data_IF_971879647517
#
_entry.id   IF_971879647517
#
_cell.length_a   1.000
_cell.length_b   1.000
_cell.length_c   1.000
_cell.angle_alpha   90.00
_cell.angle_beta   90.00
_cell.angle_gamma   90.00
#
_symmetry.space_group_name_H-M   'P 1'
#
loop_
_entity.id
_entity.type
_entity.pdbx_description
1 polymer ?
#
# COMPACT_ATOMS: atom_id res chain seq x y z
N UNK A 1 -13.23 -18.85 -42.53
CA UNK A 1 -14.29 -18.32 -41.33
C UNK A 1 -13.19 -18.82 -40.02
N UNK A 2 -12.63 -18.38 -39.41
CA UNK A 2 -11.87 -18.71 -38.22
C UNK A 2 -12.29 -18.15 -37.04
N UNK A 3 -13.20 -18.77 -35.91
CA UNK A 3 -13.59 -18.47 -34.96
C UNK A 3 -12.95 -18.57 -33.85
N UNK A 4 -11.86 -17.29 -33.32
CA UNK A 4 -10.83 -17.87 -32.22
C UNK A 4 -11.69 -17.85 -31.00
N UNK A 5 -10.82 -18.35 -30.07
CA UNK A 5 -11.89 -18.66 -28.57
C UNK A 5 -11.83 -17.65 -28.01
N UNK A 6 -13.00 -17.39 -27.60
CA UNK A 6 -13.84 -16.17 -26.79
C UNK A 6 -12.81 -16.56 -25.34
N UNK A 7 -12.12 -15.63 -24.90
CA UNK A 7 -11.67 -15.29 -23.80
C UNK A 7 -12.86 -15.05 -22.86
N UNK A 8 -13.04 -15.46 -21.46
CA UNK A 8 -13.95 -15.44 -20.42
C UNK A 8 -13.58 -14.86 -19.01
N UNK A 9 -14.59 -13.87 -19.25
CA UNK A 9 -14.19 -12.61 -18.20
C UNK A 9 -14.83 -13.41 -16.66
N UNK A 10 -14.87 -14.66 -16.78
CA UNK A 10 -15.16 -15.60 -15.52
C UNK A 10 -13.56 -15.88 -15.16
N UNK A 11 -12.37 -16.17 -15.87
CA UNK A 11 -10.77 -16.20 -15.25
C UNK A 11 -10.56 -14.96 -14.91
N UNK A 12 -10.89 -13.72 -15.16
CA UNK A 12 -10.45 -12.20 -14.79
C UNK A 12 -11.03 -11.90 -13.35
N UNK A 13 -12.43 -12.58 -12.72
CA UNK A 13 -13.02 -12.73 -11.59
C UNK A 13 -12.77 -14.12 -10.91
N UNK A 14 -12.17 -14.74 -11.16
CA UNK A 14 -11.30 -15.72 -10.50
C UNK A 14 -9.99 -15.49 -9.77
N UNK A 15 -9.44 -14.82 -10.67
CA UNK A 15 -8.00 -14.26 -10.14
C UNK A 15 -8.11 -13.02 -9.36
N UNK A 16 -8.89 -12.12 -9.42
CA UNK A 16 -9.13 -11.17 -8.55
C UNK A 16 -9.84 -12.00 -7.12
N UNK A 17 -10.67 -12.60 -7.34
CA UNK A 17 -11.19 -13.38 -6.03
C UNK A 17 -10.02 -14.38 -5.31
N UNK A 18 -9.30 -14.96 -6.13
CA UNK A 18 -8.21 -15.60 -5.74
C UNK A 18 -6.69 -14.43 -4.79
N UNK A 19 -6.59 -13.44 -5.54
CA UNK A 19 -6.12 -12.45 -4.51
C UNK A 19 -6.69 -11.74 -3.52
N UNK A 20 -7.83 -11.71 -3.29
CA UNK A 20 -8.50 -11.36 -2.37
C UNK A 20 -8.93 -12.43 -1.28
N UNK A 21 -9.20 -13.55 -1.29
CA UNK A 21 -9.04 -15.22 -0.77
C UNK A 21 -7.94 -15.38 0.01
N UNK A 22 -6.91 -15.28 -0.69
CA UNK A 22 -5.49 -15.43 -0.29
C UNK A 22 -5.06 -14.32 1.14
N UNK A 23 -5.77 -12.80 0.58
CA UNK A 23 -5.60 -11.97 1.54
C UNK A 23 -6.53 -12.05 2.41
N UNK A 24 -7.55 -12.86 2.57
CA UNK A 24 -9.20 -12.98 3.60
C UNK A 24 -8.25 -14.59 4.36
N UNK A 25 -8.19 -15.31 4.24
CA UNK A 25 -7.64 -16.30 4.51
C UNK A 25 -6.77 -16.26 5.91
N UNK A 26 -5.73 -15.43 5.57
CA UNK A 26 -4.60 -14.50 6.55
C UNK A 26 -5.63 -14.14 8.04
N UNK A 27 -7.00 -14.45 8.08
CA UNK A 27 -7.58 -13.81 9.71
C UNK A 27 -8.40 -14.84 10.17
N UNK A 28 -8.13 -16.05 10.19
CA UNK A 28 -8.90 -17.02 11.02
C UNK A 28 -7.78 -17.43 11.59
N UNK A 29 -7.72 -17.75 13.23
CA UNK A 29 -7.21 -18.63 13.76
C UNK A 29 -5.96 -18.27 14.51
N UNK A 30 -5.26 -18.09 15.99
CA UNK A 30 -5.14 -18.32 17.29
C UNK A 30 -5.50 -17.73 18.09
N UNK A 31 -6.38 -17.33 18.64
CA UNK A 31 -7.21 -16.85 19.90
C UNK A 31 -6.75 -17.70 21.10
N UNK A 32 -5.87 -17.99 21.46
CA UNK A 32 -5.38 -19.13 22.43
C UNK A 32 -4.12 -18.84 22.61
N UNK A 33 -2.89 -18.75 22.24
CA UNK A 33 -1.96 -18.31 22.98
C UNK A 33 -1.55 -16.88 23.52
N UNK A 34 -2.41 -15.99 23.36
CA UNK A 34 -2.46 -14.23 23.87
C UNK A 34 -2.89 -14.30 25.10
N UNK A 35 -3.14 -15.50 25.44
CA UNK A 35 -3.30 -14.92 27.71
C UNK A 35 -2.43 -15.42 28.36
N UNK A 36 -1.07 -15.22 27.64
CA UNK A 36 -0.03 -15.42 28.82
C UNK A 36 1.53 -14.35 28.43
N UNK A 37 1.13 -13.14 27.40
CA UNK A 37 2.45 -12.62 27.60
C UNK A 37 1.91 -11.28 27.34
N UNK A 38 0.40 -10.66 27.73
CA UNK A 38 -0.12 -9.15 28.13
C UNK A 38 0.36 -8.58 29.06
N UNK A 39 1.60 -8.30 29.22
CA UNK A 39 2.33 -7.29 30.48
C UNK A 39 1.79 -6.09 29.98
N UNK A 40 1.42 -5.50 31.32
CA UNK A 40 1.15 -3.97 31.05
C UNK A 40 2.05 -2.66 30.63
N UNK A 41 1.66 -2.80 29.41
CA UNK A 41 2.65 -1.43 28.63
C UNK A 41 1.92 -0.28 28.85
N UNK A 42 2.51 0.59 29.51
CA UNK A 42 1.87 1.61 29.87
C UNK A 42 0.93 2.89 28.51
N UNK A 43 -0.07 3.81 29.12
CA UNK A 43 -1.01 4.56 28.13
C UNK A 43 -0.16 5.22 27.23
N UNK A 44 1.20 5.64 28.01
CA UNK A 44 1.95 7.15 27.56
C UNK A 44 2.61 6.61 25.86
N UNK A 45 1.74 6.76 25.09
CA UNK A 45 2.04 6.78 23.41
C UNK A 45 2.73 7.99 22.86
N UNK A 46 3.07 8.41 22.02
CA UNK A 46 3.71 10.03 21.78
C UNK A 46 1.97 10.64 21.49
N UNK A 47 2.08 11.99 21.60
CA UNK A 47 1.24 13.02 21.46
C UNK A 47 1.30 13.70 20.37
N UNK A 48 0.51 13.57 19.66
CA UNK A 48 1.18 14.47 18.52
C UNK A 48 0.78 15.88 18.43
N UNK A 49 2.20 16.77 17.79
CA UNK A 49 2.37 18.03 18.24
C UNK A 49 0.99 18.85 17.46
N UNK A 50 0.72 19.98 18.21
CA UNK A 50 -0.27 20.92 17.18
C UNK A 50 0.17 21.27 15.60
N UNK A 51 -1.06 20.67 14.81
CA UNK A 51 -0.56 21.11 13.62
C UNK A 51 -1.86 21.72 13.01
N UNK A 52 -2.01 23.06 11.94
CA UNK A 52 -3.06 23.51 11.63
C UNK A 52 -3.65 22.85 9.91
N UNK A 53 -4.89 22.57 9.42
CA UNK A 53 -5.02 22.73 8.03
C UNK A 53 -5.80 23.55 7.76
N UNK A 54 -4.92 24.39 6.03
CA UNK A 54 -5.88 25.04 5.54
C UNK A 54 -6.92 24.36 5.01
N UNK A 55 -8.02 25.62 4.89
CA UNK A 55 -8.52 25.78 3.93
C UNK A 55 -8.35 25.15 2.34
N UNK A 56 -9.25 24.31 1.49
CA UNK A 56 -8.79 23.64 0.55
C UNK A 56 -8.78 24.89 -0.18
N UNK A 57 -7.47 24.51 -1.28
CA UNK A 57 -7.52 25.83 -3.12
C UNK A 57 -8.90 25.97 -3.52
N UNK A 58 -9.08 27.41 -4.15
CA UNK A 58 -10.39 27.76 -4.07
C UNK A 58 -10.18 26.80 -5.37
N UNK A 59 -11.62 26.27 -6.08
CA UNK A 59 -11.70 25.66 -7.58
C UNK A 59 -11.83 26.92 -8.48
N UNK A 60 -11.01 26.71 -9.42
CA UNK A 60 -11.17 27.37 -10.64
C UNK A 60 -11.74 26.52 -11.69
N UNK A 61 -12.60 26.30 -11.90
CA UNK A 61 -13.13 25.32 -12.97
C UNK A 61 -13.02 25.52 -14.36
N UNK A 62 -12.47 26.55 -14.95
CA UNK A 62 -11.82 26.82 -16.18
C UNK A 62 -10.51 26.23 -16.35
N UNK A 63 -9.99 26.04 -15.49
CA UNK A 63 -8.45 25.79 -15.34
C UNK A 63 -7.99 24.36 -14.47
N UNK A 64 -9.56 23.53 -14.10
CA UNK A 64 -9.28 22.12 -14.03
C UNK A 64 -8.76 21.64 -14.99
N UNK A 65 -7.40 20.87 -15.21
CA UNK A 65 -6.90 19.60 -15.95
C UNK A 65 -8.00 18.64 -15.11
N UNK A 66 -8.81 17.68 -16.43
CA UNK A 66 -8.98 16.01 -16.11
C UNK A 66 -7.71 15.24 -16.87
N UNK A 67 -7.30 14.48 -15.98
CA UNK A 67 -6.17 13.72 -16.18
C UNK A 67 -6.57 12.44 -17.46
N UNK A 68 -6.07 12.74 -18.42
CA UNK A 68 -6.19 11.34 -19.74
C UNK A 68 -5.19 10.43 -19.92
N UNK A 69 -5.50 9.21 -18.66
CA UNK A 69 -4.56 8.13 -18.38
C UNK A 69 -5.05 7.17 -20.01
N UNK A 70 -5.22 7.59 -20.54
CA UNK A 70 -5.83 6.65 -21.55
C UNK A 70 -4.56 7.66 -22.77
N UNK A 71 -4.29 8.76 -22.82
CA UNK A 71 -3.43 9.89 -23.79
C UNK A 71 -1.53 8.96 -23.85
N UNK A 72 -1.11 8.76 -24.83
CA UNK A 72 0.19 8.36 -25.00
C UNK A 72 0.84 8.60 -23.94
N UNK A 73 1.13 9.79 -23.50
CA UNK A 73 2.25 10.54 -22.55
C UNK A 73 2.23 10.08 -20.88
N UNK A 74 1.02 9.21 -20.98
CA UNK A 74 0.42 8.44 -19.17
C UNK A 74 1.49 7.31 -19.09
N UNK A 75 2.24 7.23 -20.32
CA UNK A 75 2.64 5.50 -20.37
C UNK A 75 4.10 6.18 -19.08
N UNK A 76 4.28 7.63 -19.39
CA UNK A 76 5.48 7.84 -19.17
C UNK A 76 5.40 8.53 -17.39
N UNK A 77 4.48 8.56 -17.13
CA UNK A 77 3.75 9.45 -16.00
C UNK A 77 4.06 8.48 -14.66
N UNK A 78 4.56 9.01 -13.70
CA UNK A 78 4.30 8.40 -12.20
C UNK A 78 3.40 7.97 -11.66
N UNK A 79 3.13 6.89 -11.11
CA UNK A 79 1.48 6.13 -10.39
C UNK A 79 1.54 7.14 -9.48
N UNK A 80 0.98 8.52 -9.70
CA UNK A 80 0.45 9.34 -8.28
C UNK A 80 -0.49 10.11 -9.13
N UNK A 81 -1.59 10.88 -8.02
CA UNK A 81 -2.87 12.06 -8.61
C UNK A 81 -1.77 12.98 -9.41
N UNK A 82 -2.52 13.05 -10.22
CA UNK A 82 -2.34 14.19 -11.22
C UNK A 82 -3.02 15.63 -10.95
N UNK A 83 -4.72 15.27 -10.24
CA UNK A 83 -5.20 16.31 -9.71
C UNK A 83 -4.43 16.89 -8.33
N UNK A 84 -4.60 17.79 -8.14
CA UNK A 84 -4.32 18.42 -6.85
C UNK A 84 -5.12 18.72 -6.07
N UNK A 85 -4.75 17.29 -5.14
CA UNK A 85 -5.45 17.01 -3.61
C UNK A 85 -5.73 18.32 -2.83
N UNK A 86 -4.72 19.29 -2.56
CA UNK A 86 -5.00 20.47 -2.28
C UNK A 86 -6.64 20.85 -2.17
N UNK A 87 -7.10 20.77 -3.66
CA UNK A 87 -8.33 21.36 -3.86
C UNK A 87 -9.83 20.69 -2.89
N UNK A 88 -9.15 19.38 -2.22
CA UNK A 88 -10.04 18.38 -1.62
C UNK A 88 -9.65 18.38 0.24
N UNK A 89 -7.95 18.11 0.13
CA UNK A 89 -8.30 17.83 1.42
C UNK A 89 -6.44 18.21 1.29
N UNK A 90 -5.95 19.77 1.44
CA UNK A 90 -4.75 20.01 1.97
C UNK A 90 -4.01 19.51 3.04
N UNK A 91 -2.77 18.62 2.60
CA UNK A 91 -1.60 18.59 4.24
C UNK A 91 -2.10 19.44 5.27
N UNK A 92 -1.72 18.99 6.50
CA UNK A 92 -1.65 19.91 7.59
C UNK A 92 -0.07 20.53 7.42
N UNK A 93 0.21 21.34 8.44
CA UNK A 93 1.53 22.12 8.88
C UNK A 93 2.20 21.69 9.73
N UNK A 94 1.65 20.25 10.34
CA UNK A 94 2.32 19.69 11.45
C UNK A 94 3.93 19.39 10.79
N UNK A 95 4.99 19.95 11.34
CA UNK A 95 6.37 19.64 11.33
C UNK A 95 6.67 18.04 11.81
N UNK A 96 5.57 17.08 12.87
CA UNK A 96 6.07 15.84 12.69
C UNK A 96 5.82 14.91 12.10
N UNK A 97 6.95 13.84 11.80
CA UNK A 97 6.76 12.92 11.17
C UNK A 97 5.95 12.28 11.49
N UNK A 98 4.05 11.35 10.97
CA UNK A 98 3.04 10.60 11.50
C UNK A 98 3.59 9.80 11.66
N UNK A 99 4.54 9.11 11.32
CA UNK A 99 5.17 7.58 10.93
C UNK A 99 5.73 7.04 12.75
N UNK A 100 6.09 7.91 13.55
CA UNK A 100 6.66 7.77 14.87
C UNK A 100 5.49 7.19 15.32
N UNK A 101 4.07 7.16 15.43
CA UNK A 101 2.75 6.77 16.24
C UNK A 101 2.72 5.89 14.92
N UNK A 102 2.09 5.72 13.61
CA UNK A 102 1.95 4.50 13.04
C UNK A 102 2.72 3.08 13.74
N UNK A 103 4.30 4.01 13.39
CA UNK A 103 5.17 2.16 13.96
C UNK A 103 4.48 1.67 14.97
N UNK A 104 3.87 2.33 15.81
CA UNK A 104 3.64 1.47 16.88
C UNK A 104 2.64 0.33 17.11
N UNK A 105 2.08 0.42 15.83
CA UNK A 105 1.16 -0.60 15.27
C UNK A 105 1.45 -1.98 14.67
N UNK A 106 3.02 -2.02 14.28
CA UNK A 106 3.26 -2.45 13.20
C UNK A 106 3.31 -3.85 13.66
N UNK A 107 3.08 -5.18 12.47
CA UNK A 107 2.62 -6.14 12.98
C UNK A 107 3.40 -6.81 13.75
N UNK A 108 5.09 -7.00 13.31
CA UNK A 108 6.06 -7.77 13.95
C UNK A 108 6.60 -6.94 15.19
N UNK A 109 6.87 -5.77 15.36
CA UNK A 109 7.64 -5.04 16.52
C UNK A 109 6.84 -3.80 17.22
N UNK A 110 5.44 -3.65 16.87
CA UNK A 110 4.67 -2.73 17.03
C UNK A 110 4.43 -2.65 18.96
N UNK A 111 4.91 -2.29 19.72
CA UNK A 111 4.43 -1.86 20.89
C UNK A 111 3.08 -1.45 21.14
N UNK A 112 1.91 -1.76 19.96
CA UNK A 112 0.54 -1.28 19.89
C UNK A 112 -0.40 -2.45 19.70
N UNK A 113 0.59 -3.49 19.09
CA UNK A 113 -0.02 -4.71 17.78
C UNK A 113 -1.45 -4.87 18.92
N UNK A 114 -0.92 -5.26 20.23
CA UNK A 114 -1.93 -5.95 21.03
C UNK A 114 -3.20 -5.02 20.97
N UNK A 115 -3.24 -3.49 20.70
CA UNK A 115 -4.02 -2.89 20.50
C UNK A 115 -4.65 -2.87 19.44
N UNK A 116 -3.91 -2.78 18.25
CA UNK A 116 -4.68 -3.13 17.06
C UNK A 116 -5.63 -4.50 16.95
N UNK A 117 -4.91 -5.26 17.01
CA UNK A 117 -5.65 -6.70 16.86
C UNK A 117 -6.84 -6.96 18.05
N UNK A 118 -7.27 -5.85 18.76
CA UNK A 118 -8.11 -5.75 19.37
C UNK A 118 -9.24 -4.49 18.78
N UNK A 119 -8.84 -3.63 17.84
CA UNK A 119 -9.11 -2.38 17.20
C UNK A 119 -10.15 -3.69 16.61
N UNK A 120 -8.87 -4.69 15.62
CA UNK A 120 -9.71 -5.35 14.54
C UNK A 120 -10.81 -5.83 14.91
N UNK A 121 -11.01 -6.64 16.09
CA UNK A 121 -11.45 -7.68 16.69
C UNK A 121 -13.28 -6.93 17.29
N UNK A 122 -13.13 -5.76 17.13
CA UNK A 122 -14.14 -4.88 17.78
C UNK A 122 -14.75 -4.25 16.74
N UNK A 123 -14.60 -3.77 15.32
CA UNK A 123 -15.11 -3.33 13.97
C UNK A 123 -16.57 -4.00 14.59
N UNK A 124 -17.68 -2.77 14.04
CA UNK A 124 -18.91 -3.04 13.66
C UNK A 124 -19.00 -2.72 11.65
N UNK A 125 -20.12 -3.87 11.11
CA UNK A 125 -20.30 -3.31 10.03
C UNK A 125 -20.92 -1.94 9.31
N UNK A 126 -19.60 -1.46 8.47
CA UNK A 126 -19.68 0.14 8.64
C UNK A 126 -21.09 0.28 7.19
N UNK A 127 -21.27 1.55 6.69
CA UNK A 127 -22.23 1.48 5.91
C UNK A 127 -21.92 1.32 4.51
N UNK A 128 -22.98 0.66 3.51
CA UNK A 128 -22.79 0.62 1.75
C UNK A 128 -21.44 -0.20 2.23
N UNK A 129 -20.37 -0.03 1.05
CA UNK A 129 -19.53 -1.01 0.60
C UNK A 129 -18.07 -0.68 1.40
N UNK A 130 -18.24 0.16 2.69
CA UNK A 130 -17.12 0.54 3.32
C UNK A 130 -16.51 -0.81 4.32
N UNK A 131 -17.75 -1.42 4.20
CA UNK A 131 -16.94 -2.66 5.23
C UNK A 131 -16.91 -2.62 6.75
N UNK A 132 -15.94 -3.38 7.38
CA UNK A 132 -15.89 -3.04 8.56
C UNK A 132 -15.19 -2.09 9.29
N UNK A 133 -15.98 -1.22 10.14
CA UNK A 133 -15.17 -0.17 10.81
C UNK A 133 -15.39 0.11 12.05
N UNK A 134 -14.50 1.34 12.64
CA UNK A 134 -14.05 1.22 14.29
C UNK A 134 -15.69 2.56 14.32
N UNK A 135 -16.26 1.88 15.89
CA UNK A 135 -17.64 3.17 15.83
C UNK A 135 -17.01 4.42 16.30
N UNK A 136 -17.61 5.46 15.62
CA UNK A 136 -17.35 7.20 15.69
C UNK A 136 -16.48 7.41 16.59
N UNK A 137 -16.77 6.84 17.76
CA UNK A 137 -16.52 7.40 18.98
C UNK A 137 -15.85 6.28 19.89
N UNK A 138 -14.90 5.84 19.15
CA UNK A 138 -13.80 4.87 19.46
C UNK A 138 -12.28 5.67 19.64
N UNK A 139 -11.94 5.60 20.86
CA UNK A 139 -10.96 6.22 21.88
C UNK A 139 -9.53 6.00 20.47
N UNK A 140 -8.86 5.30 20.00
CA UNK A 140 -8.08 5.30 19.01
C UNK A 140 -8.21 5.66 18.00
N UNK A 141 -9.12 5.71 17.11
CA UNK A 141 -9.86 6.69 16.52
C UNK A 141 -10.14 8.34 16.20
N UNK A 142 -10.42 8.54 17.41
CA UNK A 142 -9.83 10.02 18.27
C UNK A 142 -8.27 10.56 17.69
N UNK A 143 -7.64 9.56 18.61
CA UNK A 143 -6.07 9.73 18.88
C UNK A 143 -5.30 9.85 17.63
N UNK A 144 -5.94 9.38 16.79
CA UNK A 144 -5.76 9.50 15.14
C UNK A 144 -5.48 10.21 14.55
N UNK A 145 -6.48 11.50 14.77
CA UNK A 145 -6.76 12.30 14.17
C UNK A 145 -5.73 13.28 13.84
N UNK A 146 -5.12 13.91 15.15
CA UNK A 146 -4.12 14.97 15.11
C UNK A 146 -2.53 14.63 14.07
N UNK A 147 -2.54 13.04 14.08
CA UNK A 147 -1.41 12.49 13.42
C UNK A 147 -1.89 12.81 11.84
N UNK A 148 -2.93 12.57 11.63
CA UNK A 148 -3.23 12.95 9.96
C UNK A 148 -3.38 14.02 9.36
N UNK A 149 -3.11 15.15 10.89
CA UNK A 149 -3.00 16.40 10.47
C UNK A 149 -1.56 17.07 10.03
N UNK A 150 -0.75 16.14 10.73
CA UNK A 150 0.81 16.95 10.10
C UNK A 150 1.13 16.55 8.53
N UNK A 151 2.15 16.96 8.46
CA UNK A 151 2.53 17.56 6.76
C UNK A 151 2.94 15.86 6.16
N UNK A 152 3.52 15.47 7.07
CA UNK A 152 4.85 14.36 6.51
C UNK A 152 4.25 12.90 7.22
N UNK A 153 4.69 11.93 6.22
CA UNK A 153 4.45 10.40 7.09
C UNK A 153 5.97 9.79 6.41
N UNK A 154 6.74 9.33 6.69
CA UNK A 154 7.77 9.07 6.23
C UNK A 154 8.51 7.70 6.95
N UNK A 155 8.28 6.37 6.61
CA UNK A 155 8.62 5.61 7.59
C UNK A 155 10.14 4.91 7.31
N UNK A 156 10.85 5.17 6.24
CA UNK A 156 11.65 4.89 5.47
C UNK A 156 12.71 5.70 5.19
N UNK A 157 14.03 5.97 5.59
CA UNK A 157 14.96 5.73 6.78
C UNK A 157 14.60 6.08 7.59
N UNK A 158 13.84 6.61 8.40
CA UNK A 158 13.45 7.64 9.50
C UNK A 158 13.09 7.04 10.61
N UNK A 159 12.29 5.79 10.31
CA UNK A 159 11.79 5.34 11.36
C UNK A 159 12.31 3.42 11.38
N UNK A 160 12.33 2.94 10.25
CA UNK A 160 12.61 1.60 10.07
C UNK A 160 13.93 1.54 8.73
N UNK A 161 15.23 0.53 9.26
CA UNK A 161 15.79 0.82 7.94
C UNK A 161 15.38 -0.22 7.32
N UNK A 162 16.01 -0.30 5.40
CA UNK A 162 15.72 -1.29 4.80
C UNK A 162 16.44 -2.56 4.87
N UNK A 163 15.97 -3.37 5.07
CA UNK A 163 16.48 -5.05 5.09
C UNK A 163 15.97 -5.95 4.57
N UNK A 164 15.81 -5.59 3.38
CA UNK A 164 15.47 -6.29 2.03
C UNK A 164 13.97 -7.25 2.50
N UNK A 165 13.83 -8.27 2.63
CA UNK A 165 12.56 -9.11 3.00
C UNK A 165 12.60 -9.11 4.44
N UNK A 166 13.27 -8.61 5.20
CA UNK A 166 12.63 -8.16 6.78
C UNK A 166 12.46 -6.88 7.03
N UNK A 167 12.49 -5.88 5.84
CA UNK A 167 11.58 -4.29 6.22
C UNK A 167 10.84 -4.54 6.55
N UNK A 168 10.61 -4.12 8.28
CA UNK A 168 9.25 -4.08 8.99
C UNK A 168 8.22 -3.64 8.02
N UNK A 169 7.13 -3.82 7.53
CA UNK A 169 6.00 -2.92 6.93
C UNK A 169 5.17 -2.87 8.14
N UNK A 170 4.57 -1.56 8.38
CA UNK A 170 3.22 -1.00 8.95
C UNK A 170 2.14 -1.72 8.49
N UNK A 171 1.12 -1.90 9.60
CA UNK A 171 0.04 -2.53 10.11
C UNK A 171 -0.72 -1.97 9.19
N UNK A 172 -0.93 -1.62 7.78
CA UNK A 172 -1.78 -1.11 6.57
C UNK A 172 -3.44 -1.36 6.99
N UNK A 173 -3.81 -2.42 7.57
CA UNK A 173 -5.01 -2.47 7.98
C UNK A 173 -5.69 -1.67 8.87
N UNK A 174 -4.76 -1.15 9.89
CA UNK A 174 -5.34 -0.14 10.86
C UNK A 174 -5.27 1.11 10.52
N UNK A 175 -4.53 1.55 9.21
CA UNK A 175 -4.70 2.82 8.51
C UNK A 175 -5.95 2.94 7.67
N UNK A 176 -5.92 1.81 7.32
CA UNK A 176 -7.44 1.48 6.31
C UNK A 176 -8.74 1.24 7.10
N UNK A 177 -8.60 0.94 8.55
CA UNK A 177 -9.62 0.72 8.86
C UNK A 177 -9.95 2.48 9.36
N UNK A 178 -9.37 3.32 9.81
CA UNK A 178 -9.31 4.61 10.26
C UNK A 178 -10.04 5.29 9.22
N UNK A 179 -9.60 5.47 8.20
CA UNK A 179 -10.02 5.87 6.99
C UNK A 179 -11.29 5.38 6.86
N UNK A 180 -11.88 4.62 6.45
CA UNK A 180 -12.99 3.97 6.48
C UNK A 180 -14.02 4.68 7.86
N UNK A 181 -13.28 4.48 8.87
CA UNK A 181 -14.00 4.52 10.42
C UNK A 181 -14.66 6.24 10.61
N UNK A 182 -13.70 7.54 9.85
CA UNK A 182 -14.12 8.16 9.51
C UNK A 182 -15.12 8.65 8.55
N UNK A 183 -15.08 8.12 7.54
CA UNK A 183 -15.85 8.19 6.67
C UNK A 183 -17.13 7.65 6.86
N UNK A 184 -17.43 7.00 7.52
CA UNK A 184 -18.54 5.82 8.35
C UNK A 184 -19.11 7.38 9.29
N UNK A 185 -18.42 7.71 10.37
CA UNK A 185 -18.77 8.56 10.72
C UNK A 185 -19.22 10.03 10.15
N UNK A 186 -18.50 10.47 9.32
CA UNK A 186 -19.20 11.52 8.46
C UNK A 186 -19.96 11.05 7.74
N UNK A 187 -20.41 9.50 7.02
CA UNK A 187 -21.46 9.64 6.71
C UNK A 187 -23.25 9.62 8.28
N UNK A 188 -22.98 9.64 8.97
CA UNK A 188 -23.53 9.57 9.92
C UNK A 188 -24.12 11.03 10.71
N UNK A 189 -23.17 11.87 10.31
CA UNK A 189 -23.58 13.01 11.21
C UNK A 189 -24.37 13.87 10.78
N UNK A 190 -25.04 14.69 11.32
CA UNK A 190 -26.44 15.86 10.37
C UNK A 190 -25.77 16.79 9.75
N UNK A 191 -24.59 17.92 10.45
CA UNK A 191 -23.63 18.39 10.13
C UNK A 191 -22.83 18.49 9.37
N UNK A 192 -23.01 19.20 7.89
CA UNK A 192 -22.38 18.86 6.77
C UNK A 192 -20.51 19.26 6.83
N UNK A 193 -20.28 20.36 7.77
CA UNK A 193 -18.69 20.79 8.17
C UNK A 193 -18.12 19.52 9.04
N UNK A 194 -18.73 19.33 9.84
CA UNK A 194 -18.33 17.93 10.89
C UNK A 194 -17.98 16.73 9.64
N UNK A 195 -18.86 16.38 8.86
CA UNK A 195 -18.62 15.08 7.75
C UNK A 195 -17.94 15.22 6.81
N UNK A 196 -17.47 16.91 6.29
CA UNK A 196 -16.56 17.22 5.48
C UNK A 196 -15.05 16.84 5.64
N UNK A 197 -15.17 17.11 7.54
CA UNK A 197 -13.54 17.03 7.94
C UNK A 197 -13.04 15.85 8.41
N UNK A 198 -14.31 14.85 8.21
CA UNK A 198 -13.97 13.13 8.68
C UNK A 198 -13.58 12.88 7.23
N UNK A 199 -14.15 13.23 6.06
CA UNK A 199 -13.61 12.70 4.70
C UNK A 199 -12.57 12.97 4.18
N UNK A 200 -12.17 14.56 4.54
CA UNK A 200 -10.71 15.01 4.65
C UNK A 200 -9.71 14.32 5.39
N UNK A 201 -10.12 13.93 6.17
CA UNK A 201 -9.13 13.33 6.97
C UNK A 201 -8.86 11.99 6.03
N UNK A 202 -9.74 11.24 5.93
CA UNK A 202 -9.05 9.72 5.19
C UNK A 202 -8.43 9.99 3.68
N UNK A 203 -8.83 11.28 2.94
CA UNK A 203 -7.80 12.01 2.16
C UNK A 203 -6.63 12.10 2.51
N UNK A 204 -6.16 13.42 3.34
CA UNK A 204 -4.93 13.29 4.13
C UNK A 204 -4.29 11.77 4.79
N UNK A 205 -4.58 10.82 5.39
CA UNK A 205 -4.23 9.97 5.75
C UNK A 205 -4.11 9.42 4.13
N UNK A 206 -4.61 9.05 3.45
CA UNK A 206 -3.86 8.36 2.13
C UNK A 206 -3.00 9.06 1.56
N UNK A 207 -2.56 10.20 1.27
CA UNK A 207 -2.11 11.23 0.75
C UNK A 207 -0.51 11.11 1.39
N UNK A 208 -0.79 11.24 3.33
CA UNK A 208 0.85 10.38 4.18
C UNK A 208 0.90 9.21 3.66
N UNK A 209 0.09 8.35 3.44
CA UNK A 209 0.61 6.82 2.92
C UNK A 209 1.62 6.83 1.64
N UNK A 210 0.93 7.82 0.59
CA UNK A 210 1.54 7.96 -0.45
C UNK A 210 2.49 9.27 -0.96
N UNK A 211 3.19 9.81 0.07
CA UNK A 211 4.54 10.56 -0.10
C UNK A 211 5.86 9.52 -0.45
N UNK A 212 6.88 10.06 -0.97
CA UNK A 212 7.90 9.49 -1.18
C UNK A 212 8.85 8.73 -0.43
N UNK A 213 8.90 7.60 -0.60
CA UNK A 213 9.76 6.45 -0.36
C UNK A 213 9.06 5.31 0.81
N UNK A 214 7.56 5.19 0.20
CA UNK A 214 6.62 4.30 0.37
C UNK A 214 7.05 2.60 0.06
N UNK A 215 6.45 1.98 0.32
CA UNK A 215 6.49 0.44 -0.09
C UNK A 215 5.17 0.48 -1.17
N UNK A 216 5.05 -0.24 -2.02
CA UNK A 216 3.71 -0.61 -2.98
C UNK A 216 2.93 -0.86 -2.56
N UNK A 217 2.66 -1.90 -1.33
CA UNK A 217 1.33 -1.99 -0.47
C UNK A 217 0.79 -0.45 0.49
N UNK A 218 2.23 0.24 0.59
CA UNK A 218 1.69 1.16 1.36
C UNK A 218 1.19 2.33 0.98
N UNK A 219 1.11 2.59 -0.79
CA UNK A 219 0.69 3.22 -1.44
C UNK A 219 -0.68 2.91 -2.32
N UNK A 220 -0.94 1.71 -2.31
CA UNK A 220 -2.45 0.89 -2.71
C UNK A 220 -3.05 1.17 -1.89
N UNK A 221 -3.18 1.04 -0.18
CA UNK A 221 -3.56 1.22 1.06
C UNK A 221 -4.37 2.68 0.84
N UNK A 222 -2.95 3.55 0.74
CA UNK A 222 -3.06 4.99 0.39
C UNK A 222 -4.06 5.74 -0.62
N UNK A 223 -4.01 5.08 -1.47
CA UNK A 223 -5.38 5.30 -2.91
C UNK A 223 -6.52 4.62 -2.32
N UNK A 224 -6.37 3.61 -1.54
CA UNK A 224 -8.07 3.29 -1.00
C UNK A 224 -8.56 4.50 -0.52
N UNK A 225 -7.45 4.93 0.85
CA UNK A 225 -7.54 6.08 1.66
C UNK A 225 -8.58 7.42 1.13
N UNK A 226 -7.89 7.85 -0.05
CA UNK A 226 -8.12 9.07 -1.01
C UNK A 226 -9.49 8.55 -1.71
N UNK A 227 -9.87 7.16 -2.37
CA UNK A 227 -10.93 7.17 -2.70
C UNK A 227 -12.05 7.05 -2.12
N UNK A 228 -12.06 6.81 -0.32
CA UNK A 228 -13.47 6.87 0.51
C UNK A 228 -13.37 7.68 0.57
N UNK A 229 -12.32 8.56 1.47
CA UNK A 229 -12.79 9.80 1.84
C UNK A 229 -13.40 10.83 0.49
N UNK A 230 -12.69 10.55 -0.99
CA UNK A 230 -13.36 11.25 -1.95
C UNK A 230 -14.70 10.92 -2.12
N UNK A 231 -14.92 9.67 -2.16
CA UNK A 231 -16.49 9.50 -2.28
C UNK A 231 -17.37 9.89 -1.14
N UNK A 232 -17.00 10.19 -0.22
CA UNK A 232 -17.62 10.86 1.00
C UNK A 232 -17.80 12.77 0.54
N UNK A 233 -17.04 12.96 0.09
CA UNK A 233 -17.07 14.24 -0.66
C UNK A 233 -18.23 14.42 -1.68
N UNK A 234 -18.16 13.80 -2.60
CA UNK A 234 -19.20 13.50 -3.97
C UNK A 234 -20.32 13.13 -3.62
N UNK A 235 -20.62 12.43 -2.47
CA UNK A 235 -21.89 12.32 -2.02
C UNK A 235 -22.80 13.05 -1.40
N UNK A 236 -21.86 13.82 -0.58
CA UNK A 236 -21.92 14.64 0.39
C UNK A 236 -22.28 16.53 -0.28
N UNK A 237 -21.89 16.74 -1.41
CA UNK A 237 -21.40 17.45 -2.40
C UNK A 237 -22.92 17.80 -3.14
N UNK A 238 -23.39 16.51 -4.06
CA UNK A 238 -24.58 15.96 -4.74
C UNK A 238 -25.61 15.94 -3.57
N UNK A 239 -25.91 15.74 -2.50
CA UNK A 239 -26.65 16.06 -1.61
C UNK A 239 -27.21 17.38 -1.81
N UNK A 240 -26.07 18.26 -1.67
CA UNK A 240 -26.07 19.45 -1.36
C UNK A 240 -26.48 20.58 -2.31
N UNK A 241 -26.18 19.29 -3.88
CA UNK A 241 -25.94 20.54 -4.95
C UNK A 241 -24.57 21.13 -5.43
N UNK A 242 -23.87 21.05 -4.63
CA UNK A 242 -22.62 21.52 -5.06
C UNK A 242 -21.82 21.01 -5.82
N UNK A 243 -22.34 21.34 -6.92
CA UNK A 243 -21.86 20.77 -8.40
C UNK A 243 -19.79 21.23 -8.62
N UNK A 244 -19.56 22.09 -7.91
CA UNK A 244 -18.08 22.29 -8.19
C UNK A 244 -17.28 21.25 -7.88
N UNK A 245 -17.87 21.26 -6.42
CA UNK A 245 -17.23 20.24 -5.00
C UNK A 245 -17.52 18.67 -5.82
N UNK A 246 -18.68 18.93 -6.34
CA UNK A 246 -18.76 17.09 -6.94
C UNK A 246 -18.04 16.82 -7.92
N UNK A 247 -18.03 18.04 -8.51
CA UNK A 247 -16.70 17.35 -10.13
C UNK A 247 -14.93 17.28 -9.63
N UNK A 248 -14.87 18.32 -8.53
CA UNK A 248 -13.46 17.92 -7.97
C UNK A 248 -13.21 16.72 -7.66
N UNK A 249 -14.58 16.09 -6.87
CA UNK A 249 -14.34 14.85 -6.18
C UNK A 249 -14.61 13.73 -6.82
N UNK A 250 -15.04 14.12 -8.48
CA UNK A 250 -15.40 12.93 -9.33
C UNK A 250 -14.36 12.65 -10.17
N UNK A 251 -13.11 13.92 -10.22
CA UNK A 251 -11.79 13.52 -10.91
C UNK A 251 -10.82 12.77 -10.60
N UNK A 252 -11.15 13.26 -8.92
CA UNK A 252 -10.22 12.32 -8.24
C UNK A 252 -10.71 11.23 -8.20
N UNK A 253 -11.84 10.45 -7.83
CA UNK A 253 -12.26 8.88 -8.12
C UNK A 253 -11.85 8.25 -9.56
N UNK A 254 -11.64 9.58 -10.63
CA UNK A 254 -11.56 9.00 -11.46
C UNK A 254 -10.36 9.22 -12.29
N UNK A 255 -9.34 8.96 -11.49
CA UNK A 255 -8.14 8.91 -11.35
C UNK A 255 -7.49 7.53 -10.76
N UNK A 256 -8.79 7.27 -9.92
CA UNK A 256 -8.07 5.64 -8.85
C UNK A 256 -8.10 4.28 -9.94
N UNK A 257 -8.84 4.11 -10.45
CA UNK A 257 -8.75 3.00 -10.99
C UNK A 257 -7.64 3.04 -12.10
N UNK A 258 -7.36 3.60 -12.99
CA UNK A 258 -6.11 3.75 -13.93
C UNK A 258 -4.59 3.41 -12.97
N UNK A 259 -4.69 4.69 -12.31
CA UNK A 259 -3.88 4.17 -11.19
C UNK A 259 -3.84 2.63 -10.18
N UNK A 260 -4.33 2.41 -9.94
CA UNK A 260 -4.46 1.02 -9.96
C UNK A 260 -4.02 -0.25 -11.17
N UNK A 261 -4.43 0.27 -12.25
CA UNK A 261 -4.17 -0.75 -13.20
C UNK A 261 -2.69 -0.65 -13.72
N UNK A 262 -2.10 0.54 -13.73
CA UNK A 262 -0.80 0.92 -14.07
C UNK A 262 0.25 0.58 -13.10
N UNK A 263 -0.16 0.60 -11.82
CA UNK A 263 0.79 0.05 -10.48
C UNK A 263 0.98 -1.65 -10.75
N UNK A 264 -0.18 -2.06 -11.08
CA UNK A 264 -0.26 -4.01 -11.17
C UNK A 264 0.37 -4.00 -12.45
N UNK A 265 0.22 -3.04 -12.96
CA UNK A 265 1.09 -3.56 -14.81
C UNK A 265 2.28 -3.55 -14.70
N UNK A 266 2.83 -2.59 -13.40
CA UNK A 266 4.59 -2.15 -13.23
C UNK A 266 4.63 -3.31 -12.79
N UNK A 267 4.41 -3.77 -11.50
CA UNK A 267 4.43 -4.99 -10.32
C UNK A 267 4.56 -6.18 -11.91
N UNK A 268 3.52 -6.61 -12.04
CA UNK A 268 3.50 -7.76 -13.51
C UNK A 268 4.95 -7.40 -14.01
N UNK A 269 4.98 -6.41 -14.97
CA UNK A 269 6.51 -6.07 -15.63
C UNK A 269 7.52 -6.84 -15.32
N UNK A 270 7.76 -6.58 -14.57
CA UNK A 270 9.47 -7.31 -13.35
C UNK A 270 9.18 -8.84 -12.62
N UNK A 271 7.89 -9.25 -12.32
CA UNK A 271 7.47 -10.19 -11.49
C UNK A 271 8.27 -11.75 -12.26
N UNK A 272 8.95 -12.27 -11.09
CA UNK A 272 9.91 -13.26 -11.26
C UNK A 272 8.80 -15.07 -11.22
N UNK A 273 7.61 -14.78 -10.71
CA UNK A 273 7.10 -15.84 -10.18
C UNK A 273 6.88 -16.61 -11.42
N UNK A 274 6.48 -16.80 -12.62
CA UNK A 274 6.04 -17.18 -13.56
C UNK A 274 7.38 -17.99 -14.23
N UNK A 275 8.28 -17.42 -14.14
CA UNK A 275 9.98 -18.02 -14.43
C UNK A 275 10.44 -18.79 -13.64
N UNK A 276 9.54 -19.08 -12.57
CA UNK A 276 10.66 -19.81 -11.04
C UNK A 276 10.18 -21.10 -11.51
N UNK A 277 11.17 -22.19 -11.51
CA UNK A 277 11.20 -23.67 -11.54
C UNK A 277 11.35 -24.80 -10.87
N UNK A 278 11.33 -25.85 -10.50
CA UNK A 278 11.48 -26.24 -9.01
C UNK A 278 11.46 -27.85 -9.80
N UNK A 279 13.39 -28.43 -10.05
CA UNK A 279 13.23 -29.84 -10.39
C UNK A 279 12.50 -30.78 -9.31
N UNK A 280 12.77 -31.94 -10.20
CA UNK A 280 12.26 -32.90 -9.04
C UNK A 280 12.81 -33.50 -8.31
N UNK A 281 14.41 -32.66 -7.63
CA UNK A 281 14.99 -33.01 -6.84
C UNK A 281 14.74 -31.47 -5.56
N UNK A 282 13.67 -31.08 -6.16
CA UNK A 282 13.32 -29.69 -5.11
C UNK A 282 14.13 -28.40 -5.32
N UNK A 283 15.43 -28.30 -6.01
CA UNK A 283 15.87 -27.02 -6.44
C UNK A 283 15.28 -26.53 -7.05
N UNK A 284 15.04 -24.89 -6.66
CA UNK A 284 14.72 -23.80 -7.29
C UNK A 284 15.73 -23.35 -8.81
N UNK A 285 15.41 -22.66 -9.65
CA UNK A 285 16.35 -22.22 -10.47
C UNK A 285 15.00 -21.17 -11.45
N UNK A 286 15.75 -19.85 -11.68
CA UNK A 286 15.08 -18.82 -13.31
C UNK A 286 14.95 -19.58 -14.37
N UNK A 287 13.60 -19.68 -15.12
CA UNK A 287 13.54 -19.72 -16.72
C UNK A 287 13.77 -18.32 -17.36
N UNK A 288 14.23 -17.22 -16.75
CA UNK A 288 14.47 -15.79 -17.78
C UNK A 288 14.52 -16.03 -18.34
N UNK A 289 13.96 -15.05 -19.77
CA UNK A 289 14.19 -14.45 -21.38
C UNK A 289 15.37 -13.10 -20.62
N UNK A 290 16.87 -12.97 -21.63
CA UNK A 290 17.06 -12.12 -21.71
C UNK A 290 16.57 -10.63 -21.43
N UNK A 291 15.53 -10.59 -22.77
CA UNK A 291 15.19 -9.58 -22.54
C UNK A 291 14.08 -9.10 -21.39
N UNK A 292 13.57 -10.35 -20.57
CA UNK A 292 13.11 -9.60 -19.36
C UNK A 292 13.98 -9.24 -18.22
N UNK A 293 15.18 -9.97 -18.15
CA UNK A 293 16.28 -9.31 -17.29
C UNK A 293 16.64 -8.21 -17.77
N UNK A 294 16.82 -7.66 -18.88
CA UNK A 294 17.39 -6.42 -18.99
C UNK A 294 15.85 -5.30 -18.98
N UNK A 295 14.80 -5.63 -19.45
CA UNK A 295 13.68 -4.77 -17.96
C UNK A 295 14.11 -4.63 -16.54
N UNK A 296 13.86 -5.93 -16.07
CA UNK A 296 14.18 -5.66 -14.52
C UNK A 296 15.27 -4.27 -14.10
N UNK A 297 16.41 -4.68 -14.89
CA UNK A 297 17.55 -3.57 -14.98
C UNK A 297 17.04 -2.21 -15.12
N UNK A 298 16.90 -2.22 -16.16
CA UNK A 298 16.10 -0.95 -16.49
C UNK A 298 15.24 -0.75 -15.30
N UNK A 299 14.30 -0.98 -15.14
CA UNK A 299 13.45 -0.43 -13.79
C UNK A 299 14.22 -0.19 -12.52
N UNK A 300 15.04 -0.92 -12.02
CA UNK A 300 15.94 -0.42 -11.29
C UNK A 300 16.66 0.07 -10.91
N UNK A 301 17.20 0.85 -12.43
CA UNK A 301 18.22 1.54 -12.22
C UNK A 301 17.77 3.23 -12.99
N UNK A 302 16.82 2.77 -13.62
CA UNK A 302 15.87 4.06 -14.25
C UNK A 302 14.79 4.35 -14.35
N UNK A 303 14.06 3.55 -13.33
CA UNK A 303 12.58 3.62 -13.42
C UNK A 303 12.06 4.87 -12.89
N UNK A 304 11.32 5.59 -13.06
CA UNK A 304 10.57 7.12 -12.56
C UNK A 304 10.41 6.85 -11.40
N UNK A 305 9.72 5.67 -10.48
CA UNK A 305 9.56 5.54 -9.33
C UNK A 305 9.98 4.63 -8.46
N UNK A 306 10.93 5.00 -7.03
CA UNK A 306 11.47 4.35 -6.66
C UNK A 306 11.03 3.50 -5.80
N UNK A 307 9.59 3.32 -5.87
CA UNK A 307 8.84 2.05 -5.19
C UNK A 307 8.91 1.07 -6.24
N UNK A 308 9.15 0.99 -7.33
CA UNK A 308 9.19 -0.06 -8.27
C UNK A 308 10.84 0.02 -8.61
N UNK A 309 11.57 0.70 -8.51
CA UNK A 309 12.72 0.36 -8.26
C UNK A 309 13.34 -0.35 -7.35
N UNK A 310 12.38 -0.50 -6.32
CA UNK A 310 13.08 -1.53 -4.56
C UNK A 310 12.60 -2.36 -5.08
N UNK A 311 11.17 -2.86 -5.50
CA UNK A 311 10.80 -3.60 -6.11
C UNK A 311 12.21 -4.60 -6.82
N UNK A 312 12.32 -3.85 -8.18
CA UNK A 312 13.27 -4.59 -9.01
C UNK A 312 14.43 -5.20 -8.21
N UNK A 313 15.03 -4.11 -7.65
CA UNK A 313 16.25 -4.47 -6.88
C UNK A 313 15.78 -5.71 -5.88
N UNK A 314 14.61 -6.18 -5.58
CA UNK A 314 14.40 -7.33 -4.60
C UNK A 314 14.72 -8.74 -5.81
N UNK A 315 14.09 -8.12 -6.86
CA UNK A 315 13.92 -9.44 -8.12
C UNK A 315 15.40 -9.40 -8.25
N UNK A 316 15.68 -8.55 -8.66
CA UNK A 316 17.63 -8.83 -9.08
C UNK A 316 18.46 -9.95 -7.84
N UNK A 317 18.05 -9.56 -6.42
CA UNK A 317 18.44 -10.87 -5.72
C UNK A 317 18.10 -12.24 -6.02
N UNK A 318 17.12 -12.54 -6.20
CA UNK A 318 16.95 -13.74 -7.17
C UNK A 318 17.61 -14.12 -8.70
N UNK A 319 17.30 -13.21 -9.62
CA UNK A 319 18.20 -13.34 -9.89
C UNK A 319 19.52 -13.71 -9.83
N UNK A 320 20.39 -12.99 -9.12
CA UNK A 320 21.65 -13.41 -8.73
C UNK A 320 21.62 -14.78 -8.29
N UNK A 321 20.60 -15.29 -7.81
CA UNK A 321 20.89 -16.58 -6.82
C UNK A 321 20.57 -17.69 -7.63
N UNK A 322 19.33 -17.71 -8.53
CA UNK A 322 18.96 -18.71 -9.46
C UNK A 322 18.85 -18.96 -11.50
N UNK A 323 19.47 -17.88 -11.60
CA UNK A 323 19.47 -17.20 -13.08
C UNK A 323 20.39 -18.56 -13.40
N UNK A 324 20.42 -18.23 -14.58
CA UNK A 324 21.82 -18.86 -15.41
C UNK A 324 23.37 -18.38 -15.38
N UNK A 325 24.37 -18.97 -15.38
CA UNK A 325 25.65 -17.45 -14.61
C UNK A 325 25.47 -16.36 -15.66
N UNK A 326 25.61 -15.93 -16.74
CA UNK A 326 25.13 -14.85 -17.60
C UNK A 326 24.40 -13.75 -16.81
N UNK A 327 23.35 -14.47 -16.53
CA UNK A 327 22.50 -13.74 -16.01
C UNK A 327 22.60 -13.17 -14.20
N UNK A 328 23.45 -14.16 -13.61
CA UNK A 328 23.84 -13.91 -12.60
C UNK A 328 24.74 -12.58 -12.07
N UNK A 329 26.02 -12.89 -13.34
CA UNK A 329 26.45 -11.39 -13.69
C UNK A 329 25.97 -10.63 -13.79
N UNK A 330 25.03 -10.38 -14.53
CA UNK A 330 24.71 -8.86 -15.08
C UNK A 330 23.68 -8.36 -13.79
N UNK A 331 22.81 -9.62 -13.13
CA UNK A 331 21.96 -8.94 -11.78
C UNK A 331 22.97 -8.72 -10.96
N UNK A 332 24.60 -9.09 -10.67
CA UNK A 332 25.23 -8.54 -9.66
C UNK A 332 25.81 -7.34 -10.33
N UNK A 333 26.60 -7.12 -11.46
CA UNK A 333 26.55 -5.93 -12.43
C UNK A 333 25.89 -4.64 -11.99
N UNK A 334 24.77 -4.69 -11.99
CA UNK A 334 23.55 -3.82 -12.30
C UNK A 334 23.10 -3.42 -10.33
N UNK A 335 23.40 -4.36 -9.37
CA UNK A 335 23.55 -4.18 -8.23
C UNK A 335 24.60 -3.86 -7.74
N UNK A 336 26.11 -3.57 -8.02
CA UNK A 336 27.18 -3.20 -7.94
C UNK A 336 27.27 -1.49 -7.79
N UNK A 337 26.63 -1.72 -9.71
CA UNK A 337 26.14 0.08 -10.17
C UNK A 337 25.39 0.80 -8.73
N UNK A 338 24.47 0.41 -8.54
CA UNK A 338 23.43 0.58 -7.33
C UNK A 338 23.77 1.17 -6.49
N UNK A 339 24.99 0.32 -5.76
CA UNK A 339 25.20 -0.05 -4.60
C UNK A 339 26.41 1.36 -4.64
N UNK A 340 26.92 1.86 -5.48
CA UNK A 340 27.82 2.69 -5.95
C UNK A 340 27.09 4.08 -6.03
N UNK A 341 25.59 4.28 -6.16
CA UNK A 341 25.04 5.74 -6.64
C UNK A 341 24.90 6.23 -5.12
N UNK A 342 23.82 7.71 -5.43
CA UNK A 342 24.01 8.48 -4.47
C UNK A 342 22.89 8.38 -3.97
N UNK A 343 21.72 7.76 -3.92
CA UNK A 343 20.00 7.42 -3.55
C UNK A 343 20.45 6.60 -2.41
N UNK A 344 20.48 6.81 -1.17
CA UNK A 344 20.46 6.37 -0.01
C UNK A 344 19.99 4.82 0.22
N UNK A 345 18.45 5.15 -0.22
CA UNK A 345 17.34 4.44 -0.01
C UNK A 345 17.34 2.92 -0.51
N UNK A 346 18.16 3.48 -2.16
CA UNK A 346 18.28 2.22 -3.08
C UNK A 346 20.18 2.05 -2.98
N UNK A 347 20.71 2.46 -2.36
CA UNK A 347 22.13 1.57 -2.07
C UNK A 347 21.82 0.92 -0.71
N UNK A 348 20.87 1.06 0.50
CA UNK A 348 20.87 0.12 0.91
C UNK A 348 20.21 -1.07 0.91
N UNK A 349 19.58 -1.17 -0.02
CA UNK A 349 18.80 -2.34 -0.68
C UNK A 349 19.38 -2.93 -1.39
N UNK A 350 20.46 -1.79 -2.17
CA UNK A 350 21.37 -2.71 -3.46
C UNK A 350 22.23 -3.68 -2.53
N UNK A 351 22.86 -3.09 -1.49
CA UNK A 351 23.83 -3.76 -0.73
C UNK A 351 23.08 -4.85 -0.07
N UNK A 352 22.14 -5.02 0.42
CA UNK A 352 21.30 -5.82 0.89
C UNK A 352 21.35 -7.15 -0.33
N UNK A 353 20.53 -6.68 -1.45
CA UNK A 353 20.10 -7.84 -2.47
C UNK A 353 21.49 -8.26 -3.03
N UNK A 354 22.70 -7.56 -2.85
CA UNK A 354 23.74 -8.00 -3.55
C UNK A 354 24.64 -9.04 -2.23
N UNK A 355 24.40 -8.68 -0.98
CA UNK A 355 24.90 -9.20 0.03
C UNK A 355 24.29 -10.73 0.22
N UNK A 356 22.74 -10.38 0.84
CA UNK A 356 22.28 -11.55 1.14
C UNK A 356 22.20 -12.86 0.14
N UNK A 357 21.79 -14.10 0.53
CA UNK A 357 20.95 -15.23 -0.25
C UNK A 357 19.83 -15.11 0.02
N UNK A 358 19.20 -15.39 -0.88
CA UNK A 358 17.51 -15.93 -0.80
C UNK A 358 17.26 -17.00 0.41
N UNK A 359 16.86 -17.20 1.35
CA UNK A 359 16.39 -18.30 2.56
C UNK A 359 16.09 -19.40 1.62
N UNK A 360 15.75 -20.75 1.77
CA UNK A 360 14.81 -21.60 1.31
C UNK A 360 13.50 -21.07 1.40
N UNK A 361 13.29 -21.29 2.16
CA UNK A 361 12.04 -20.65 3.55
C UNK A 361 11.19 -19.20 2.52
N UNK A 362 12.03 -18.63 1.87
CA UNK A 362 11.77 -17.27 1.02
C UNK A 362 11.35 -18.04 -0.29
N UNK A 363 12.47 -18.87 -0.83
CA UNK A 363 12.16 -19.50 -2.39
C UNK A 363 10.76 -20.73 -2.49
N UNK A 364 10.52 -20.99 -1.16
CA UNK A 364 9.60 -22.11 -1.30
C UNK A 364 8.15 -21.20 -1.08
N UNK A 365 8.07 -20.25 -1.54
CA UNK A 365 7.08 -19.33 -1.03
C UNK A 365 6.63 -19.16 0.84
N UNK A 366 7.13 -20.73 1.26
CA UNK A 366 7.31 -20.70 2.90
C UNK A 366 7.19 -19.65 3.32
N UNK A 367 7.31 -18.74 3.80
CA UNK A 367 7.55 -17.74 5.15
C UNK A 367 7.52 -18.40 6.00
N UNK A 368 8.23 -18.85 7.41
CA UNK A 368 8.12 -19.49 8.47
C UNK A 368 7.45 -18.38 9.15
N UNK A 369 6.63 -17.01 8.80
CA UNK A 369 5.26 -17.01 9.53
C UNK A 369 3.95 -16.86 9.17
N UNK A 370 4.47 -17.74 7.60
CA UNK A 370 3.15 -18.72 7.36
C UNK A 370 2.53 -20.09 7.89
N UNK A 371 1.49 -20.56 8.87
CA UNK A 371 1.06 -21.68 8.70
C UNK A 371 1.24 -22.36 7.76
N UNK A 372 1.53 -24.15 7.81
CA UNK A 372 1.34 -25.24 6.65
C UNK A 372 0.03 -24.85 5.99
N UNK A 373 -0.45 -25.74 4.74
CA UNK A 373 -1.81 -25.44 4.17
C UNK A 373 -2.56 -26.61 5.20
N UNK A 374 -3.55 -26.22 5.20
CA UNK A 374 -4.48 -27.19 6.43
C UNK A 374 -4.50 -28.26 5.32
N UNK A 375 -4.13 -29.68 5.81
CA UNK A 375 -4.16 -31.33 5.38
C UNK A 375 -5.85 -31.72 4.83
N UNK A 376 -5.94 -31.95 3.73
CA UNK A 376 -7.33 -32.00 3.53
C UNK A 376 -7.84 -33.15 4.39
N UNK A 377 -8.75 -32.40 5.14
CA UNK A 377 -9.90 -32.60 5.80
C UNK A 377 -10.60 -34.35 5.32
N UNK A 378 -10.57 -35.37 5.74
CA UNK A 378 -11.05 -36.44 5.73
C UNK A 378 -12.55 -35.87 6.30
N UNK A 379 -13.77 -36.24 4.99
CA UNK A 379 -14.71 -36.29 4.82
C UNK A 379 -15.26 -37.10 6.24
N UNK A 380 -16.03 -36.55 7.26
CA UNK A 380 -17.07 -37.71 7.39
C UNK A 380 -18.05 -38.51 6.40
#
# INVERSE_FOLDING_TARGET
MSTGPKRSRSLEVVAAVAVILVLADLLGVRVVDWARASGTAGADGPTAPPATVSAPHAVAIESLQVPCWSCPDSKEWAVRFRTDLDLLAPLGTGSANAAIWFKDFAKRSGSRRAEAEAAHARRVDGPGDLGPVLRGDDPLLLEAEPWCDQATMRLYLDIYPIKGWETEVPNLLIQLTFAKSWVARGMAVSDPSTAMEDFRRAIRLGRLMRQEDVTVIADLVGLACIRVGAQGIYDLAVKQGNSQLALVAAIVLGEVAPQKLAGAQRLTETDLAPYVQKNAAGDVSLELSGKKLDHIVAVATSGPDRRFRGEAILELNFVRHLGSPAQREKALAALNQLAASGDRILVDLAVWARDTKPSTEVLEGSDPLLPPPPSPSKKP
#
